data_IF_933467766578
#
_entry.id   IF_933467766578
#
_cell.length_a   1.000
_cell.length_b   1.000
_cell.length_c   1.000
_cell.angle_alpha   90.00
_cell.angle_beta   90.00
_cell.angle_gamma   90.00
#
_symmetry.space_group_name_H-M   'P 1'
#
loop_
_entity.id
_entity.type
_entity.pdbx_description
1 polymer ?
#
# COMPACT_ATOMS: atom_id res chain seq x y z
N UNK A 1 12.30 3.35 27.52
CA UNK A 1 12.81 3.16 26.26
C UNK A 1 12.75 4.50 25.42
N UNK A 2 13.54 5.61 25.08
CA UNK A 2 13.53 6.60 24.53
C UNK A 2 12.75 6.68 23.35
N UNK A 3 11.55 7.00 22.78
CA UNK A 3 10.71 6.92 21.41
C UNK A 3 11.88 7.94 20.33
N UNK A 4 12.34 7.50 19.20
CA UNK A 4 13.74 8.09 18.96
C UNK A 4 12.47 8.40 17.44
N UNK A 5 11.76 10.09 18.10
CA UNK A 5 10.64 10.74 16.45
C UNK A 5 11.73 11.22 15.91
N UNK A 6 11.65 10.60 14.47
CA UNK A 6 12.38 11.46 13.14
C UNK A 6 11.37 12.65 12.72
N UNK A 7 12.09 13.55 12.88
CA UNK A 7 10.90 14.45 11.81
C UNK A 7 11.69 14.74 10.53
N UNK A 8 11.03 13.99 9.29
CA UNK A 8 11.91 13.91 7.55
C UNK A 8 10.51 14.88 7.42
N UNK A 9 11.40 16.42 7.50
CA UNK A 9 10.68 16.97 5.95
C UNK A 9 10.52 16.82 4.83
N UNK A 10 9.71 15.65 4.25
CA UNK A 10 8.92 15.53 3.16
C UNK A 10 8.59 16.77 2.62
N UNK A 11 8.99 17.56 1.30
CA UNK A 11 8.10 18.48 0.26
C UNK A 11 7.27 18.22 -0.40
N UNK A 12 6.30 17.27 0.54
CA UNK A 12 5.04 16.65 -0.38
C UNK A 12 3.67 17.42 0.52
N UNK A 13 2.72 17.95 0.20
CA UNK A 13 1.69 18.17 0.67
C UNK A 13 0.40 17.18 1.02
N UNK A 14 1.07 16.20 -0.17
CA UNK A 14 0.19 14.65 0.06
C UNK A 14 0.51 13.07 0.63
N UNK A 15 1.68 13.76 1.80
CA UNK A 15 1.90 12.63 2.80
C UNK A 15 2.14 13.27 3.83
N UNK A 16 0.47 12.62 4.59
CA UNK A 16 0.38 12.67 5.57
C UNK A 16 0.59 11.15 7.11
N UNK A 17 1.71 11.32 8.00
CA UNK A 17 1.51 10.02 8.93
C UNK A 17 1.32 10.82 10.59
N UNK A 18 -0.04 9.97 11.06
CA UNK A 18 -0.48 10.22 12.12
C UNK A 18 0.13 8.71 13.31
N UNK A 19 1.29 8.20 13.46
CA UNK A 19 2.25 7.80 13.96
C UNK A 19 1.03 7.03 15.31
N UNK A 20 1.05 7.63 15.81
CA UNK A 20 -0.12 7.38 17.12
C UNK A 20 -1.32 6.68 17.08
N UNK A 21 -2.07 7.19 16.03
CA UNK A 21 -2.96 6.40 15.09
C UNK A 21 -2.75 5.18 13.94
N UNK A 22 -1.42 4.88 13.89
CA UNK A 22 -1.11 4.17 12.60
C UNK A 22 -1.91 4.62 11.52
N UNK A 23 -1.78 5.78 10.94
CA UNK A 23 -2.68 6.58 9.87
C UNK A 23 -1.26 7.14 8.82
N UNK A 24 -1.29 6.38 7.79
CA UNK A 24 -0.75 7.05 6.75
C UNK A 24 -1.37 7.01 5.29
N UNK A 25 -1.65 8.71 5.16
CA UNK A 25 -2.09 9.18 3.83
C UNK A 25 -1.42 9.54 2.88
N UNK A 26 -1.44 9.44 1.81
CA UNK A 26 -1.02 9.70 0.71
C UNK A 26 -2.14 10.69 -0.43
N UNK A 27 -1.78 11.42 -0.95
CA UNK A 27 -2.63 12.47 -1.87
C UNK A 27 -4.46 12.26 -1.09
N UNK A 28 -4.25 12.35 -0.24
CA UNK A 28 -5.33 12.90 1.00
C UNK A 28 -6.11 11.10 1.18
N UNK A 29 -5.46 9.98 0.33
CA UNK A 29 -6.08 8.95 1.02
C UNK A 29 -5.59 8.10 1.42
N UNK A 30 -6.38 7.12 2.65
CA UNK A 30 -5.54 6.45 3.48
C UNK A 30 -4.83 5.39 2.38
N UNK A 31 -3.57 5.24 2.94
CA UNK A 31 -2.55 4.42 2.43
C UNK A 31 -1.89 3.39 3.21
N UNK A 32 -2.02 2.50 2.69
CA UNK A 32 -1.17 1.15 3.78
C UNK A 32 0.79 1.18 3.04
N UNK A 33 1.24 1.11 4.14
CA UNK A 33 3.03 0.59 3.87
C UNK A 33 3.21 -0.75 3.94
N UNK A 34 3.84 -1.50 3.03
CA UNK A 34 3.85 -2.65 3.15
C UNK A 34 5.66 -2.82 2.31
N UNK A 35 6.16 -4.19 3.17
CA UNK A 35 7.66 -4.35 2.49
C UNK A 35 6.91 -5.27 1.27
N UNK A 36 8.36 -4.90 0.54
CA UNK A 36 7.96 -5.68 -1.11
C UNK A 36 8.29 -7.15 -0.55
N UNK A 37 8.38 -7.80 -0.08
CA UNK A 37 8.49 -9.23 -0.03
C UNK A 37 7.54 -9.77 0.78
N UNK A 38 6.14 -8.51 1.63
CA UNK A 38 5.03 -8.93 2.02
C UNK A 38 4.01 -8.74 0.93
N UNK A 39 4.44 -7.73 -0.25
CA UNK A 39 3.36 -7.48 -1.29
C UNK A 39 3.72 -8.71 -2.00
N UNK A 40 4.96 -8.77 -2.72
CA UNK A 40 5.23 -10.43 -3.86
C UNK A 40 4.65 -11.44 -2.89
N UNK A 41 4.98 -11.92 -1.45
CA UNK A 41 4.11 -13.37 -1.06
C UNK A 41 2.35 -12.88 -1.18
N UNK A 42 1.89 -12.14 -1.03
CA UNK A 42 0.43 -11.28 -1.06
C UNK A 42 0.01 -12.11 -2.95
N UNK A 43 0.62 -11.64 -3.15
CA UNK A 43 0.60 -11.85 -5.06
C UNK A 43 0.73 -13.64 -5.13
N UNK A 44 1.65 -14.05 -4.58
CA UNK A 44 1.91 -15.26 -4.94
C UNK A 44 0.78 -16.11 -4.51
N UNK A 45 0.46 -15.92 -2.95
CA UNK A 45 -1.11 -16.43 -2.47
C UNK A 45 -1.96 -16.58 -3.04
N UNK A 46 -2.32 -15.57 -4.06
CA UNK A 46 -3.49 -15.44 -4.92
C UNK A 46 -3.28 -16.26 -6.16
N UNK A 47 -2.40 -16.15 -6.62
CA UNK A 47 -1.69 -17.12 -8.05
C UNK A 47 -1.91 -18.66 -7.40
N UNK A 48 -1.62 -18.66 -6.39
CA UNK A 48 -1.55 -20.28 -5.44
C UNK A 48 -2.89 -20.38 -5.56
N UNK A 49 -3.74 -20.15 -4.48
CA UNK A 49 -5.19 -20.40 -4.48
C UNK A 49 -6.20 -20.31 -5.56
N UNK A 50 -5.47 -19.14 -6.37
CA UNK A 50 -6.78 -19.16 -7.51
C UNK A 50 -6.79 -19.79 -8.69
N UNK A 51 -5.61 -20.08 -9.18
CA UNK A 51 -4.85 -20.27 -10.18
C UNK A 51 -4.99 -19.22 -11.25
N UNK A 52 -4.10 -19.53 -12.41
CA UNK A 52 -3.92 -17.98 -13.06
C UNK A 52 -4.52 -17.33 -13.53
N UNK A 53 -5.85 -17.68 -14.16
CA UNK A 53 -6.71 -16.91 -15.02
C UNK A 53 -7.27 -16.54 -14.44
N UNK A 54 -7.56 -16.94 -12.75
CA UNK A 54 -8.37 -15.92 -11.83
C UNK A 54 -7.45 -14.73 -11.49
N UNK A 55 -5.95 -14.96 -11.07
CA UNK A 55 -5.52 -14.29 -10.55
C UNK A 55 -4.79 -13.29 -11.29
N UNK A 56 -4.73 -13.42 -12.90
CA UNK A 56 -4.29 -12.34 -13.89
C UNK A 56 -5.80 -11.50 -13.52
N UNK A 57 -7.10 -12.04 -13.73
CA UNK A 57 -8.19 -10.88 -13.73
C UNK A 57 -8.34 -10.06 -12.54
N UNK A 58 -8.03 -10.34 -11.13
CA UNK A 58 -7.63 -9.81 -9.79
C UNK A 58 -6.96 -8.72 -9.92
N UNK A 59 -5.34 -9.21 -10.84
CA UNK A 59 -4.31 -7.90 -11.14
C UNK A 59 -4.80 -6.85 -12.42
N UNK A 60 -5.61 -7.35 -12.93
CA UNK A 60 -6.06 -6.06 -14.09
C UNK A 60 -7.08 -5.28 -13.72
N UNK A 61 -8.08 -6.12 -12.96
CA UNK A 61 -9.03 -5.35 -12.33
C UNK A 61 -8.56 -4.56 -10.69
N UNK A 62 -7.84 -4.93 -10.44
CA UNK A 62 -7.05 -4.37 -9.31
C UNK A 62 -6.46 -2.93 -10.22
N UNK A 63 -5.68 -3.06 -10.75
CA UNK A 63 -5.06 -2.19 -11.47
C UNK A 63 -5.86 -1.32 -12.58
N UNK A 64 -7.10 -1.67 -12.73
CA UNK A 64 -7.45 -0.84 -13.51
C UNK A 64 -8.48 0.15 -12.91
N UNK A 65 -9.11 -0.19 -11.31
CA UNK A 65 -9.81 0.70 -10.54
C UNK A 65 -8.78 1.61 -9.77
N UNK A 66 -7.62 1.04 -9.29
CA UNK A 66 -6.53 2.05 -8.51
C UNK A 66 -6.25 3.07 -9.93
N UNK A 67 -6.03 2.98 -11.10
CA UNK A 67 -6.38 4.19 -12.19
C UNK A 67 -7.39 4.79 -12.32
N UNK A 68 -8.50 4.77 -11.88
CA UNK A 68 -9.90 5.69 -11.31
C UNK A 68 -9.66 6.33 -9.86
N UNK A 69 -8.73 5.73 -9.52
CA UNK A 69 -8.88 6.76 -7.75
C UNK A 69 -7.91 7.72 -8.29
N UNK A 70 -6.97 7.84 -9.28
CA UNK A 70 -6.10 8.78 -9.33
C UNK A 70 -6.75 10.09 -10.41
#
# INVERSE_FOLDING_TARGET
MEENTYKAIVKSKDLTWDYKKGLLNLQGESTLLMWDSAIELFLRTIDEVSGKDASKTVYEATGYRMGHLV
#
